data_IF_458806723117
#
_entry.id   IF_458806723117
#
_cell.length_a   1.000
_cell.length_b   1.000
_cell.length_c   1.000
_cell.angle_alpha   90.00
_cell.angle_beta   90.00
_cell.angle_gamma   90.00
#
_symmetry.space_group_name_H-M   'P 1'
#
loop_
_entity.id
_entity.type
_entity.pdbx_description
1 polymer ?
#
# COMPACT_ATOMS: atom_id res chain seq x y z
N UNK A 1 4.20 13.49 27.19
CA UNK A 1 4.61 14.04 25.93
C UNK A 1 4.32 13.18 25.22
N UNK A 2 3.53 13.69 24.22
CA UNK A 2 3.40 12.84 22.68
C UNK A 2 4.47 13.32 21.77
N UNK A 3 5.22 12.73 21.75
CA UNK A 3 6.51 12.67 20.54
C UNK A 3 5.91 12.87 19.16
N UNK A 4 6.76 13.58 18.91
CA UNK A 4 6.16 14.05 17.62
C UNK A 4 6.11 12.70 16.06
N UNK A 5 5.33 12.22 15.77
CA UNK A 5 5.47 10.89 14.79
C UNK A 5 6.28 11.70 13.35
N UNK A 6 7.44 10.73 12.94
CA UNK A 6 8.04 10.84 11.37
C UNK A 6 6.87 10.03 10.65
N UNK A 7 6.92 10.86 9.39
CA UNK A 7 5.60 10.00 8.70
C UNK A 7 6.67 10.26 7.21
N UNK A 8 6.64 8.73 6.20
CA UNK A 8 7.22 7.98 5.79
C UNK A 8 6.26 7.97 4.65
N UNK A 9 5.91 8.48 3.16
CA UNK A 9 4.91 8.09 2.21
C UNK A 9 6.06 7.63 1.39
N UNK A 10 5.50 5.88 0.74
CA UNK A 10 5.81 5.16 -0.37
C UNK A 10 4.72 5.28 -1.03
N UNK A 11 5.25 5.60 -2.53
CA UNK A 11 4.31 6.12 -3.73
C UNK A 11 5.21 4.81 -4.66
N UNK A 12 4.43 3.58 -5.31
CA UNK A 12 4.84 2.71 -5.84
C UNK A 12 4.26 3.44 -7.54
N UNK A 13 5.20 3.14 -8.57
CA UNK A 13 5.14 3.68 -9.73
C UNK A 13 4.25 1.85 -11.16
N UNK A 14 3.18 2.36 -11.30
CA UNK A 14 2.58 1.63 -12.48
C UNK A 14 1.79 0.71 -11.60
N UNK A 15 2.26 0.05 -10.10
CA UNK A 15 1.50 -0.79 -9.19
C UNK A 15 -0.11 -0.89 -9.51
N UNK A 16 -0.71 -2.29 -9.69
CA UNK A 16 -1.76 -2.31 -9.39
C UNK A 16 -2.39 -2.79 -8.23
N UNK A 17 -3.52 -2.43 -7.52
CA UNK A 17 -4.63 -2.71 -6.57
C UNK A 17 -4.56 -4.39 -5.86
N UNK A 18 -4.64 -5.01 -7.09
CA UNK A 18 -4.49 -6.64 -6.80
C UNK A 18 -3.47 -7.52 -7.19
N UNK A 19 -2.05 -6.66 -7.11
CA UNK A 19 -0.69 -7.25 -6.94
C UNK A 19 -0.04 -7.62 -5.68
N UNK A 20 -0.46 -7.67 -4.55
CA UNK A 20 -0.43 -8.10 -2.92
C UNK A 20 -1.04 -9.37 -3.18
N UNK A 21 0.19 -9.70 -1.96
CA UNK A 21 -0.56 -11.30 -1.32
C UNK A 21 -1.62 -10.58 -0.40
N UNK A 22 -1.89 -9.92 0.40
CA UNK A 22 -2.48 -9.32 1.46
C UNK A 22 -3.97 -8.91 0.34
N UNK A 23 -4.31 -8.96 -1.10
CA UNK A 23 -5.18 -8.03 -1.92
C UNK A 23 -5.59 -9.82 -2.69
N UNK A 24 -4.56 -10.81 -1.99
CA UNK A 24 -5.37 -11.86 -2.81
C UNK A 24 -4.54 -12.90 -4.64
N UNK A 25 -3.82 -11.94 -4.72
CA UNK A 25 -2.70 -12.45 -5.54
C UNK A 25 -1.95 -13.53 -4.82
N UNK A 26 -2.44 -14.83 -6.30
CA UNK A 26 -1.81 -16.34 -5.81
C UNK A 26 -0.69 -16.21 -5.71
N UNK A 27 0.88 -15.35 -6.27
CA UNK A 27 1.65 -15.56 -6.93
C UNK A 27 2.60 -14.54 -6.24
N UNK A 28 1.78 -13.78 -5.39
CA UNK A 28 2.49 -12.26 -4.76
C UNK A 28 3.52 -12.82 -4.06
N UNK A 29 4.66 -12.09 -3.84
CA UNK A 29 5.63 -12.45 -2.56
C UNK A 29 5.84 -10.70 -2.08
N UNK A 30 4.81 -10.38 -1.75
CA UNK A 30 4.80 -8.82 -0.88
C UNK A 30 5.44 -8.85 1.18
N UNK A 31 5.66 -9.60 1.26
CA UNK A 31 5.66 -10.01 2.79
C UNK A 31 5.91 -8.73 3.71
N UNK A 32 6.69 -7.65 3.14
CA UNK A 32 6.89 -6.60 3.89
C UNK A 32 5.34 -5.40 3.84
N UNK A 33 4.97 -5.51 2.90
CA UNK A 33 3.77 -5.05 2.57
C UNK A 33 1.98 -5.60 3.15
N UNK A 34 2.15 -6.60 2.80
CA UNK A 34 1.32 -7.71 3.54
C UNK A 34 1.17 -7.24 5.09
N UNK A 35 3.21 -7.61 5.73
CA UNK A 35 2.51 -7.34 7.09
C UNK A 35 2.42 -5.87 7.60
N UNK A 36 2.50 -4.68 7.12
CA UNK A 36 2.40 -3.51 7.04
C UNK A 36 0.49 -3.62 6.69
N UNK A 37 0.02 -4.24 6.23
CA UNK A 37 -1.34 -4.46 5.69
C UNK A 37 -1.92 -5.00 6.94
N UNK A 38 -1.94 -5.70 7.92
CA UNK A 38 -2.05 -6.72 8.60
C UNK A 38 -2.04 -5.52 10.07
N UNK A 39 -0.71 -4.81 10.18
CA UNK A 39 -0.50 -3.68 11.44
C UNK A 39 -1.04 -2.75 11.59
N UNK A 40 -1.41 -2.20 10.25
CA UNK A 40 -2.62 -1.30 9.82
C UNK A 40 -3.38 -0.89 9.65
N UNK A 41 -4.49 0.07 8.52
CA UNK A 41 -5.54 -0.12 8.10
C UNK A 41 -5.32 0.11 6.39
N UNK A 42 -6.40 -0.56 5.50
CA UNK A 42 -6.05 -0.85 4.35
C UNK A 42 -7.30 -0.29 3.83
N UNK A 43 -7.14 0.49 2.68
CA UNK A 43 -8.27 1.31 2.21
C UNK A 43 -8.77 0.39 0.51
N UNK A 44 -9.88 -0.23 0.63
CA UNK A 44 -10.08 -1.17 -0.51
C UNK A 44 -10.68 -0.23 -1.42
N UNK A 45 -10.47 0.86 -1.57
CA UNK A 45 -11.44 1.90 -2.16
C UNK A 45 -10.52 3.08 -2.58
N UNK A 46 -9.01 2.91 -2.91
CA UNK A 46 -8.29 4.07 -2.91
C UNK A 46 -8.16 4.48 -4.31
N UNK A 47 -8.68 5.38 -5.29
CA UNK A 47 -8.10 6.28 -6.48
C UNK A 47 -7.52 6.70 -6.96
N UNK A 48 -6.71 6.54 -7.53
CA UNK A 48 -5.89 8.39 -7.71
C UNK A 48 -6.10 9.31 -8.71
N UNK A 49 -6.36 10.29 -8.37
CA UNK A 49 -6.98 11.30 -9.26
C UNK A 49 -6.53 11.62 -10.72
N UNK A 50 -5.75 10.66 -11.43
CA UNK A 50 -5.29 10.64 -12.37
C UNK A 50 -4.61 9.41 -13.09
N UNK A 51 -5.23 8.67 -13.95
CA UNK A 51 -4.79 7.66 -14.27
C UNK A 51 -3.59 7.70 -15.25
N UNK A 52 -2.27 8.85 -14.80
CA UNK A 52 -1.49 9.15 -15.63
C UNK A 52 0.14 9.15 -15.17
N UNK A 53 1.29 9.31 -15.11
CA UNK A 53 2.04 10.07 -13.99
C UNK A 53 2.16 11.15 -14.88
N UNK A 54 2.49 12.28 -14.03
CA UNK A 54 2.91 13.90 -14.48
C UNK A 54 4.62 13.97 -14.45
#
# INVERSE_FOLDING_TARGET
MTAKPNIVLIFTDQQRADTFGYAGDPVAITPNADRLAAEGVVFPRCCASAPVCM
#
